data_IF_416542447496
#
_entry.id   IF_416542447496
#
_cell.length_a   1.000
_cell.length_b   1.000
_cell.length_c   1.000
_cell.angle_alpha   90.00
_cell.angle_beta   90.00
_cell.angle_gamma   90.00
#
_symmetry.space_group_name_H-M   'P 1'
#
loop_
_entity.id
_entity.type
_entity.pdbx_description
1 polymer ?
#
# COMPACT_ATOMS: atom_id res chain seq x y z
N UNK A 1 7.93 25.71 -9.78
CA UNK A 1 7.63 24.46 -9.38
C UNK A 1 6.01 23.42 -10.15
N UNK A 2 7.18 21.95 -10.27
CA UNK A 2 6.12 21.69 -11.71
C UNK A 2 5.65 19.81 -11.08
N UNK A 3 5.24 19.75 -9.85
CA UNK A 3 5.38 18.64 -9.13
C UNK A 3 4.19 17.70 -8.88
N UNK A 4 4.15 16.73 -9.14
CA UNK A 4 2.70 15.80 -8.72
C UNK A 4 2.84 15.26 -7.82
N UNK A 5 2.54 14.79 -6.43
CA UNK A 5 2.86 14.12 -5.85
C UNK A 5 1.37 12.71 -5.74
N UNK A 6 1.89 11.53 -5.45
CA UNK A 6 0.39 10.70 -4.99
C UNK A 6 1.13 9.87 -3.49
N UNK A 7 0.32 10.20 -2.46
CA UNK A 7 0.75 10.31 -1.11
C UNK A 7 -0.40 9.20 -0.69
N UNK A 8 0.11 7.76 -0.75
CA UNK A 8 -1.03 6.54 -0.23
C UNK A 8 -1.65 6.41 1.30
N UNK A 9 -2.60 6.47 2.11
CA UNK A 9 -2.37 6.28 3.29
C UNK A 9 -2.74 4.60 3.14
N UNK A 10 -1.76 3.94 3.53
CA UNK A 10 -1.95 2.14 3.42
C UNK A 10 -2.91 1.99 3.93
N UNK A 11 -3.83 0.96 3.89
CA UNK A 11 -5.13 0.60 4.22
C UNK A 11 -6.51 1.53 4.52
N UNK A 12 -6.23 3.03 4.32
CA UNK A 12 -7.09 4.05 4.73
C UNK A 12 -8.52 4.23 4.62
N UNK A 13 -9.45 3.13 4.35
CA UNK A 13 -10.46 3.11 3.33
C UNK A 13 -11.52 3.94 3.93
N UNK A 14 -12.39 4.05 3.19
CA UNK A 14 -13.83 4.95 3.60
C UNK A 14 -15.07 4.23 3.06
N UNK A 15 -15.22 3.04 3.58
CA UNK A 15 -16.67 2.23 3.81
C UNK A 15 -16.19 1.62 1.57
N UNK A 16 -17.44 1.04 1.78
CA UNK A 16 -18.22 -0.20 0.78
C UNK A 16 -18.14 -0.01 -0.37
N UNK A 17 -17.43 -1.06 -0.92
CA UNK A 17 -17.47 -1.17 -2.72
C UNK A 17 -18.50 -1.94 -2.98
N UNK A 18 -19.03 -2.13 -4.15
CA UNK A 18 -20.34 -2.35 -4.64
C UNK A 18 -20.24 -4.27 -4.73
N UNK A 19 -19.23 -4.70 -4.61
CA UNK A 19 -18.47 -5.91 -4.42
C UNK A 19 -17.76 -6.68 -3.20
N UNK A 20 -17.94 -5.76 -2.23
CA UNK A 20 -17.33 -5.96 -0.88
C UNK A 20 -18.00 -7.42 0.10
N UNK A 21 -19.70 -7.94 -0.51
CA UNK A 21 -19.46 -9.42 0.07
C UNK A 21 -19.03 -10.34 -0.85
N UNK A 22 -18.53 -10.18 -2.16
CA UNK A 22 -17.52 -11.54 -2.88
C UNK A 22 -16.13 -11.58 -1.79
N UNK A 23 -15.98 -10.47 -1.23
CA UNK A 23 -14.45 -10.51 -0.08
C UNK A 23 -14.68 -11.34 1.19
N UNK A 24 -15.97 -11.35 1.41
CA UNK A 24 -16.58 -11.32 3.08
C UNK A 24 -16.56 -10.07 3.62
N UNK A 25 -16.09 -9.21 3.37
CA UNK A 25 -15.80 -8.03 4.13
C UNK A 25 -17.02 -7.16 4.28
N UNK A 26 -18.24 -7.59 4.02
CA UNK A 26 -19.48 -7.14 4.08
C UNK A 26 -19.65 -6.17 5.29
N UNK A 27 -20.07 -4.53 5.38
CA UNK A 27 -19.69 -3.71 6.49
C UNK A 27 -18.20 -3.06 7.09
N UNK A 28 -17.61 -3.67 6.25
CA UNK A 28 -16.00 -2.89 6.36
C UNK A 28 -15.92 -1.57 5.99
N UNK A 29 -16.11 -0.55 6.81
CA UNK A 29 -15.91 0.65 6.51
C UNK A 29 -14.67 1.92 7.72
N UNK A 30 -13.68 1.45 7.21
CA UNK A 30 -12.16 1.22 7.71
C UNK A 30 -12.24 2.98 8.72
N UNK A 31 -12.68 3.99 8.01
CA UNK A 31 -12.72 5.09 8.56
C UNK A 31 -14.42 5.33 8.94
N UNK A 32 -15.18 5.28 8.78
CA UNK A 32 -16.72 5.39 9.07
C UNK A 32 -16.95 4.72 10.79
N UNK A 33 -16.29 2.97 10.77
CA UNK A 33 -16.27 2.37 12.09
C UNK A 33 -14.76 2.84 13.16
N UNK A 34 -13.88 3.55 12.17
CA UNK A 34 -13.36 4.23 13.15
C UNK A 34 -13.84 5.03 14.09
N UNK A 35 -14.45 6.22 13.19
CA UNK A 35 -15.16 7.20 13.64
C UNK A 35 -16.00 6.87 14.54
N UNK A 36 -17.19 6.09 14.54
CA UNK A 36 -18.43 5.17 15.33
C UNK A 36 -17.50 4.48 16.39
N UNK A 37 -16.57 4.35 16.67
CA UNK A 37 -15.47 3.05 17.43
C UNK A 37 -15.36 4.28 18.92
N UNK A 38 -14.59 5.38 18.18
CA UNK A 38 -13.86 6.65 18.82
C UNK A 38 -15.00 7.91 19.36
N UNK A 39 -16.00 7.30 18.75
CA UNK A 39 -17.15 8.42 19.37
C UNK A 39 -17.27 9.73 18.57
N UNK A 40 -16.89 9.72 17.41
CA UNK A 40 -16.35 10.58 16.28
C UNK A 40 -15.39 11.30 16.28
N UNK A 41 -14.75 11.53 14.66
CA UNK A 41 -13.60 12.17 14.55
C UNK A 41 -13.36 13.22 14.88
N UNK A 42 -12.30 14.58 15.31
CA UNK A 42 -11.98 15.65 15.17
C UNK A 42 -10.76 15.53 14.32
N UNK A 43 -11.16 15.96 13.24
CA UNK A 43 -9.68 16.22 11.97
C UNK A 43 -9.74 17.66 11.58
N UNK A 44 -9.59 19.00 12.00
CA UNK A 44 -10.24 20.17 11.49
C UNK A 44 -9.26 20.27 10.01
N UNK A 45 -8.62 19.67 9.64
CA UNK A 45 -8.00 20.07 8.39
C UNK A 45 -8.14 19.35 7.52
N UNK A 46 -8.42 18.01 7.25
CA UNK A 46 -8.75 17.22 6.69
C UNK A 46 -10.44 17.34 6.23
N UNK A 47 -10.58 17.72 7.49
CA UNK A 47 -12.82 18.17 7.25
C UNK A 47 -12.46 19.19 6.00
N UNK A 48 -11.20 20.28 6.47
CA UNK A 48 -11.26 21.41 5.86
C UNK A 48 -10.85 21.07 4.32
N UNK A 49 -10.31 20.11 4.10
CA UNK A 49 -9.71 19.60 2.63
C UNK A 49 -10.93 18.68 1.89
N UNK A 50 -12.01 18.29 2.78
CA UNK A 50 -12.88 17.55 2.34
C UNK A 50 -13.29 16.48 2.50
N UNK A 51 -12.52 15.31 3.70
CA UNK A 51 -12.79 13.89 4.01
C UNK A 51 -14.08 14.00 4.30
N UNK A 52 -14.76 14.67 5.37
CA UNK A 52 -16.74 14.42 5.24
C UNK A 52 -17.10 14.88 4.41
N UNK A 53 -16.81 15.28 3.01
CA UNK A 53 -17.34 15.29 1.69
C UNK A 53 -17.37 14.34 0.94
N UNK A 54 -15.95 13.27 0.89
CA UNK A 54 -16.21 12.33 0.03
C UNK A 54 -17.65 11.14 0.69
N UNK A 55 -17.25 10.77 2.08
CA UNK A 55 -18.51 10.47 2.21
C UNK A 55 -18.78 10.65 4.01
N UNK A 56 -20.08 10.18 4.21
CA UNK A 56 -20.53 10.73 5.53
C UNK A 56 -19.70 10.05 6.90
N UNK A 57 -18.95 10.59 7.45
CA UNK A 57 -18.46 10.18 8.58
C UNK A 57 -18.95 10.64 10.07
N UNK A 58 -18.83 10.04 10.65
CA UNK A 58 -19.07 10.62 12.42
C UNK A 58 -18.05 11.50 12.61
N UNK A 59 -18.88 12.60 13.51
CA UNK A 59 -17.65 13.70 13.77
C UNK A 59 -16.95 15.05 12.84
N UNK A 60 -16.99 14.04 11.77
CA UNK A 60 -16.67 15.21 10.58
C UNK A 60 -17.94 15.84 9.65
N UNK A 61 -17.97 17.27 9.75
CA UNK A 61 -19.69 17.87 9.34
C UNK A 61 -18.99 17.46 7.89
N UNK A 62 -20.38 17.21 7.10
CA UNK A 62 -20.01 17.43 5.36
C UNK A 62 -20.29 19.42 5.25
N UNK A 63 -19.48 19.75 6.23
CA UNK A 63 -19.48 21.33 5.59
C UNK A 63 -20.52 22.33 6.07
N UNK A 64 -21.23 22.32 7.45
CA UNK A 64 -22.23 22.64 8.30
C UNK A 64 -21.48 22.87 10.03
N UNK A 65 -20.74 23.50 10.21
CA UNK A 65 -20.34 24.38 11.27
C UNK A 65 -21.19 25.32 11.63
N UNK A 66 -22.10 25.84 13.07
CA UNK A 66 -22.62 26.87 12.79
C UNK A 66 -21.70 28.08 13.05
N UNK A 67 -20.42 27.74 12.97
CA UNK A 67 -19.24 29.09 12.87
C UNK A 67 -18.58 29.38 11.94
N UNK A 68 -18.78 28.58 10.94
CA UNK A 68 -18.32 29.14 9.08
C UNK A 68 -19.09 30.13 8.38
N UNK A 69 -17.86 31.09 8.18
CA UNK A 69 -19.02 31.51 6.46
C UNK A 69 -18.92 31.26 5.53
N UNK A 70 -19.59 32.11 4.76
CA UNK A 70 -19.55 31.86 3.12
C UNK A 70 -18.50 32.12 2.81
N UNK A 71 -17.53 31.48 2.32
CA UNK A 71 -16.35 30.69 1.48
C UNK A 71 -15.83 29.75 2.11
N UNK A 72 -16.38 29.29 3.52
CA UNK A 72 -15.72 28.18 4.20
C UNK A 72 -15.31 26.42 3.51
N UNK A 73 -15.52 26.79 2.44
CA UNK A 73 -15.93 25.28 1.39
C UNK A 73 -14.69 24.58 1.53
N UNK A 74 -14.72 23.11 0.84
CA UNK A 74 -13.76 23.04 0.95
C UNK A 74 -12.67 23.30 -0.16
N UNK A 75 -11.21 23.35 0.04
CA UNK A 75 -10.43 23.71 -0.40
C UNK A 75 -9.75 22.90 -1.40
N UNK A 76 -9.54 21.74 -1.55
CA UNK A 76 -9.21 20.71 -1.92
C UNK A 76 -10.54 20.20 -3.18
N UNK A 77 -9.77 19.42 -4.33
CA UNK A 77 -11.17 18.51 -4.85
C UNK A 77 -11.43 17.36 -3.82
N UNK A 78 -12.55 16.87 -3.86
CA UNK A 78 -12.66 15.46 -2.81
C UNK A 78 -13.46 14.58 -3.87
N UNK A 79 -13.29 13.40 -3.35
CA UNK A 79 -14.26 12.39 -4.11
C UNK A 79 -13.77 10.81 -3.39
N UNK A 80 -14.23 10.09 -4.11
CA UNK A 80 -13.67 8.44 -3.61
C UNK A 80 -13.33 7.65 -5.06
N UNK A 81 -12.33 6.80 -4.79
CA UNK A 81 -12.85 5.60 -6.06
C UNK A 81 -12.67 4.32 -5.53
N UNK A 82 -13.30 3.70 -6.83
CA UNK A 82 -13.59 2.30 -6.30
C UNK A 82 -12.18 1.66 -6.94
N UNK A 83 -11.96 0.18 -6.30
CA UNK A 83 -11.23 -0.60 -6.97
C UNK A 83 -11.51 -1.40 -7.92
N UNK A 84 -11.04 -1.50 -9.30
CA UNK A 84 -11.44 -2.15 -10.37
C UNK A 84 -10.81 -3.29 -10.06
N UNK A 85 -9.78 -3.64 -9.95
CA UNK A 85 -8.93 -4.94 -9.60
C UNK A 85 -9.36 -5.86 -8.84
N UNK A 86 -8.97 -7.33 -9.35
CA UNK A 86 -9.75 -7.96 -8.45
C UNK A 86 -9.04 -8.58 -7.07
N UNK A 87 -7.63 -7.74 -7.14
CA UNK A 87 -7.13 -8.27 -5.44
C UNK A 87 -7.63 -6.56 -4.54
N UNK A 88 -7.31 -7.09 -3.45
CA UNK A 88 -7.02 -6.57 -2.11
C UNK A 88 -6.26 -6.30 -1.47
N UNK A 89 -5.09 -6.60 -1.72
CA UNK A 89 -3.66 -6.50 -1.84
C UNK A 89 -3.16 -5.49 -2.12
N UNK A 90 -2.16 -4.67 -1.10
CA UNK A 90 -1.64 -3.25 -1.55
C UNK A 90 -0.62 -3.59 -3.04
N UNK A 91 0.30 -4.30 -3.13
CA UNK A 91 0.56 -4.85 -4.77
C UNK A 91 -0.60 -4.27 -5.53
N UNK A 92 -1.87 -5.12 -5.48
CA UNK A 92 -2.74 -4.70 -6.61
C UNK A 92 -3.35 -3.42 -6.83
N UNK A 93 -3.52 -2.25 -5.46
CA UNK A 93 -3.96 -1.26 -5.34
C UNK A 93 -2.87 -0.18 -6.05
N UNK A 94 -1.56 -0.55 -5.50
CA UNK A 94 -0.66 0.12 -5.98
C UNK A 94 -0.13 0.40 -7.64
N UNK A 95 -0.62 -0.60 -8.44
CA UNK A 95 0.11 -0.81 -9.30
C UNK A 95 -1.72 -0.58 -10.54
N UNK A 96 -2.96 -0.73 -9.64
CA UNK A 96 -3.88 0.19 -10.29
C UNK A 96 -3.97 1.60 -10.21
N UNK A 97 -3.69 2.16 -9.56
CA UNK A 97 -2.50 3.47 -9.21
C UNK A 97 -2.05 4.37 -10.37
N UNK A 98 -1.01 2.96 -10.33
CA UNK A 98 -0.23 3.33 -11.32
C UNK A 98 -0.57 2.68 -13.20
N UNK A 99 -1.89 2.67 -13.08
CA UNK A 99 -2.66 2.32 -14.15
C UNK A 99 -2.78 0.52 -15.11
N UNK A 100 -2.31 0.02 -13.85
CA UNK A 100 -2.47 -1.95 -14.36
C UNK A 100 -3.63 -2.09 -13.59
N UNK A 101 -5.19 -2.73 -13.89
CA UNK A 101 -6.23 -3.22 -13.52
C UNK A 101 -5.72 -4.99 -13.85
N UNK A 102 -5.79 -5.19 -12.60
CA UNK A 102 -5.69 -6.89 -12.60
C UNK A 102 -7.15 -7.54 -12.40
N UNK A 103 -7.45 -8.73 -13.45
CA UNK A 103 -8.62 -9.17 -13.70
C UNK A 103 -8.72 -10.56 -12.59
N UNK A 104 -7.58 -10.73 -12.19
CA UNK A 104 -7.02 -11.73 -10.81
C UNK A 104 -6.80 -11.22 -9.53
N UNK A 105 -6.87 -11.67 -8.62
CA UNK A 105 -6.17 -11.67 -7.33
C UNK A 105 -4.97 -11.81 -7.69
N UNK A 106 -3.91 -11.80 -6.62
CA UNK A 106 -2.91 -12.89 -6.40
C UNK A 106 -3.18 -14.13 -5.64
N UNK A 107 -2.71 -15.44 -5.94
CA UNK A 107 -2.92 -16.37 -5.15
C UNK A 107 -2.47 -16.48 -3.96
N UNK A 108 -3.42 -16.84 -3.13
CA UNK A 108 -3.13 -17.08 -1.48
C UNK A 108 -2.85 -18.81 -1.60
N UNK A 109 -2.77 -19.14 -0.14
CA UNK A 109 -2.41 -20.57 0.31
C UNK A 109 -3.15 -20.98 1.53
N UNK A 110 -4.43 -21.04 1.83
CA UNK A 110 -4.59 -21.74 2.99
C UNK A 110 -4.28 -22.65 3.70
N UNK A 111 -4.43 -23.75 2.28
CA UNK A 111 -3.54 -24.78 2.76
C UNK A 111 -2.48 -25.26 2.56
N UNK A 112 -1.77 -24.61 2.08
CA UNK A 112 0.16 -24.80 1.81
C UNK A 112 -0.17 -24.91 0.44
N UNK A 113 1.21 -24.47 -0.13
CA UNK A 113 1.29 -24.57 -1.33
C UNK A 113 1.62 -26.39 -2.04
N UNK A 114 1.11 -26.33 -3.06
CA UNK A 114 1.05 -27.71 -4.03
C UNK A 114 2.36 -28.20 -3.70
N UNK A 115 2.54 -29.77 -3.26
CA UNK A 115 3.87 -30.37 -2.69
C UNK A 115 4.35 -30.68 -4.25
N UNK A 116 4.16 -30.33 -5.53
CA UNK A 116 5.02 -30.78 -6.72
C UNK A 116 5.50 -29.37 -7.31
N UNK A 117 4.66 -27.90 -6.76
CA UNK A 117 5.98 -27.01 -6.59
C UNK A 117 7.18 -26.88 -5.90
N UNK A 118 6.99 -27.66 -4.08
CA UNK A 118 7.76 -27.69 -3.27
C UNK A 118 8.83 -28.97 -3.59
N UNK A 119 8.48 -30.10 -4.31
CA UNK A 119 9.36 -30.53 -5.06
C UNK A 119 10.47 -29.57 -6.03
N UNK A 120 10.07 -29.13 -6.40
CA UNK A 120 10.82 -28.10 -7.91
C UNK A 120 11.60 -27.48 -7.28
N UNK A 121 11.18 -26.87 -5.63
CA UNK A 121 11.88 -25.71 -5.42
C UNK A 121 13.35 -26.14 -4.65
N UNK A 122 12.20 -27.74 -3.91
CA UNK A 122 13.52 -28.50 -3.09
C UNK A 122 14.50 -28.72 -4.33
N UNK A 123 14.24 -29.35 -5.25
CA UNK A 123 15.17 -29.62 -6.76
C UNK A 123 16.17 -28.81 -6.97
N UNK A 124 15.67 -27.75 -7.14
CA UNK A 124 16.71 -26.24 -7.76
C UNK A 124 17.33 -25.56 -6.89
N UNK A 125 17.21 -25.96 -5.50
CA UNK A 125 17.76 -25.41 -4.48
C UNK A 125 18.67 -26.48 -3.35
N UNK A 126 18.66 -27.49 -4.29
CA UNK A 126 19.43 -28.79 -3.42
C UNK A 126 19.08 -29.25 -2.08
N UNK A 127 18.01 -28.65 -1.53
CA UNK A 127 17.61 -28.25 0.22
C UNK A 127 16.11 -29.20 -0.05
N UNK A 128 15.73 -29.97 0.97
CA UNK A 128 14.34 -30.01 1.07
C UNK A 128 13.63 -29.37 2.00
N UNK A 129 12.39 -29.45 1.90
CA UNK A 129 11.55 -28.59 2.91
C UNK A 129 10.72 -28.81 3.96
N UNK A 130 10.54 -27.48 4.66
CA UNK A 130 9.65 -28.20 6.14
C UNK A 130 8.36 -27.34 6.43
N UNK A 131 7.06 -27.42 6.93
CA UNK A 131 6.10 -26.30 7.53
C UNK A 131 4.79 -26.57 6.66
N UNK A 132 4.68 -25.48 4.95
CA UNK A 132 4.13 -25.81 4.08
C UNK A 132 2.49 -25.54 4.81
N UNK A 133 2.40 -24.62 5.33
CA UNK A 133 0.91 -23.77 5.74
C UNK A 133 1.05 -22.71 6.43
N UNK A 134 0.25 -21.84 6.56
CA UNK A 134 -0.28 -20.47 7.08
C UNK A 134 0.34 -20.21 8.49
N UNK A 135 0.76 -19.92 9.05
CA UNK A 135 1.64 -19.67 10.29
C UNK A 135 2.67 -18.22 10.38
N UNK A 136 2.21 -17.69 12.01
CA UNK A 136 3.08 -16.45 12.43
C UNK A 136 4.72 -17.41 12.23
N UNK A 137 5.28 -16.20 11.75
CA UNK A 137 7.01 -16.11 11.60
C UNK A 137 7.72 -16.84 13.19
N UNK A 138 7.36 -16.57 14.12
CA UNK A 138 7.82 -16.86 15.49
C UNK A 138 7.44 -17.95 15.94
N UNK A 139 6.29 -18.49 15.51
CA UNK A 139 5.31 -19.95 15.73
C UNK A 139 6.15 -20.80 14.93
N UNK A 140 6.06 -20.74 13.69
CA UNK A 140 7.12 -21.86 12.58
C UNK A 140 8.34 -21.84 12.89
N UNK A 141 8.98 -21.04 13.09
CA UNK A 141 10.57 -20.84 13.95
C UNK A 141 10.61 -21.58 15.52
N UNK A 142 9.34 -21.37 15.81
CA UNK A 142 10.14 -22.04 17.11
C UNK A 142 10.16 -23.83 17.17
N UNK A 143 8.79 -24.52 16.21
CA UNK A 143 8.12 -25.21 15.96
C UNK A 143 9.56 -26.08 15.29
N UNK A 144 9.81 -25.92 14.28
CA UNK A 144 10.27 -26.40 13.05
C UNK A 144 11.82 -26.05 12.88
N UNK A 145 12.79 -24.79 13.90
CA UNK A 145 13.76 -24.83 14.28
C UNK A 145 15.19 -25.63 14.17
N UNK A 146 14.51 -26.41 15.36
CA UNK A 146 15.51 -27.42 15.57
C UNK A 146 15.82 -28.15 14.33
N UNK A 147 14.57 -29.04 13.93
CA UNK A 147 14.68 -30.12 12.76
C UNK A 147 15.38 -29.57 11.40
N UNK A 148 15.03 -27.50 11.19
CA UNK A 148 16.13 -27.41 10.44
C UNK A 148 17.55 -27.18 10.89
N UNK A 149 17.94 -26.51 11.79
CA UNK A 149 19.38 -26.84 11.80
C UNK A 149 20.05 -28.08 11.62
N UNK A 150 19.05 -29.30 12.35
CA UNK A 150 19.62 -30.54 12.26
C UNK A 150 19.56 -31.01 10.52
N UNK A 151 18.83 -30.99 9.66
CA UNK A 151 18.59 -31.23 8.45
C UNK A 151 19.28 -30.28 6.99
N UNK A 152 19.39 -29.13 7.54
CA UNK A 152 19.52 -28.19 6.71
C UNK A 152 18.41 -27.73 5.66
N UNK A 153 17.06 -28.25 6.07
CA UNK A 153 15.89 -28.26 5.25
C UNK A 153 15.41 -26.79 5.31
N UNK A 154 14.81 -26.24 4.16
CA UNK A 154 13.73 -24.85 3.99
C UNK A 154 13.10 -24.68 5.19
N UNK A 155 12.57 -24.17 6.35
CA UNK A 155 11.54 -24.03 6.62
C UNK A 155 10.56 -22.82 5.80
N UNK A 156 9.51 -23.59 4.66
CA UNK A 156 8.31 -22.43 4.08
C UNK A 156 7.09 -22.11 4.28
N UNK A 157 6.50 -21.32 4.36
CA UNK A 157 5.58 -21.13 5.02
C UNK A 157 4.56 -19.82 4.44
N UNK A 158 3.36 -19.38 4.70
CA UNK A 158 2.30 -18.50 4.23
C UNK A 158 1.64 -17.74 5.37
N UNK A 159 1.07 -16.39 4.60
CA UNK A 159 0.16 -15.93 5.91
C UNK A 159 -1.22 -15.89 5.04
N UNK A 160 -2.07 -14.89 5.88
CA UNK A 160 -2.96 -14.73 5.03
C UNK A 160 -2.83 -14.17 3.53
N UNK A 161 -2.08 -13.22 4.07
CA UNK A 161 -1.36 -12.68 2.13
C UNK A 161 -1.06 -13.59 1.32
N UNK A 162 -1.10 -12.78 -0.26
CA UNK A 162 -0.26 -13.43 -0.63
C UNK A 162 1.38 -13.40 -0.48
N UNK A 163 1.68 -14.52 0.02
CA UNK A 163 3.76 -14.37 0.30
C UNK A 163 4.02 -15.69 0.31
N UNK A 164 5.23 -16.14 -0.18
CA UNK A 164 6.22 -17.16 0.19
C UNK A 164 6.79 -17.12 0.56
N UNK A 165 7.14 -17.73 2.11
CA UNK A 165 7.98 -17.22 3.21
C UNK A 165 9.17 -18.01 3.26
N UNK A 166 10.73 -17.96 3.34
CA UNK A 166 11.40 -19.14 3.67
C UNK A 166 12.28 -18.66 5.15
N UNK A 167 12.17 -19.50 5.75
CA UNK A 167 13.11 -18.75 6.81
C UNK A 167 14.11 -19.96 6.69
N UNK A 168 14.94 -19.39 7.87
CA UNK A 168 16.47 -20.46 7.59
C UNK A 168 17.66 -19.88 8.71
N UNK A 169 17.66 -20.27 9.72
CA UNK A 169 18.78 -20.23 10.59
C UNK A 169 20.31 -19.99 9.99
N UNK A 170 21.05 -18.65 10.06
CA UNK A 170 22.15 -18.34 9.76
C UNK A 170 23.16 -18.70 9.69
N UNK A 171 23.61 -19.56 11.07
CA UNK A 171 24.68 -20.82 10.57
C UNK A 171 24.81 -22.11 10.06
N UNK A 172 23.17 -22.55 9.78
CA UNK A 172 23.06 -23.64 9.38
C UNK A 172 22.69 -23.47 7.51
N UNK A 173 22.61 -21.84 7.47
CA UNK A 173 22.30 -21.77 6.21
C UNK A 173 22.73 -20.01 5.73
N UNK A 174 23.53 -19.87 5.09
CA UNK A 174 24.20 -18.27 4.69
C UNK A 174 23.09 -17.72 4.57
N UNK A 175 23.13 -16.46 4.81
CA UNK A 175 21.62 -15.19 4.13
C UNK A 175 22.01 -15.02 2.86
N UNK A 176 23.66 -15.49 2.05
CA UNK A 176 23.51 -15.16 0.84
C UNK A 176 23.07 -16.92 -0.19
N UNK A 177 22.89 -18.10 0.86
CA UNK A 177 22.22 -19.15 0.18
C UNK A 177 20.87 -18.86 0.46
N UNK A 178 20.40 -18.16 1.34
CA UNK A 178 18.78 -17.98 1.60
C UNK A 178 18.36 -17.03 0.23
N UNK A 179 18.88 -16.23 0.36
CA UNK A 179 18.99 -15.44 -0.62
C UNK A 179 18.55 -15.56 -2.02
N UNK A 180 19.79 -16.58 -2.70
CA UNK A 180 19.75 -17.55 -3.67
C UNK A 180 18.28 -18.95 -3.72
N UNK A 181 18.23 -19.08 -2.74
CA UNK A 181 16.93 -19.91 -2.56
C UNK A 181 15.51 -18.82 -2.88
N UNK A 182 15.43 -17.75 -2.25
CA UNK A 182 14.35 -17.37 -2.52
C UNK A 182 13.93 -16.56 -4.03
N UNK A 183 15.23 -16.25 -4.54
CA UNK A 183 15.31 -16.12 -5.94
C UNK A 183 14.84 -17.02 -6.68
N UNK A 184 15.17 -18.72 -6.17
CA UNK A 184 14.69 -19.47 -7.30
C UNK A 184 13.24 -19.97 -7.27
N UNK A 185 12.66 -19.40 -5.75
CA UNK A 185 11.46 -19.59 -5.34
C UNK A 185 11.05 -18.61 -6.45
N UNK A 186 10.85 -17.18 -6.45
CA UNK A 186 10.30 -15.83 -7.09
C UNK A 186 10.42 -16.08 -8.35
N UNK A 187 11.59 -17.57 -9.45
CA UNK A 187 11.27 -17.76 -10.43
C UNK A 187 10.44 -18.87 -10.89
N UNK A 188 9.85 -19.91 -10.19
CA UNK A 188 8.73 -20.51 -9.77
C UNK A 188 7.57 -20.13 -9.84
N UNK A 189 7.06 -18.79 -8.52
CA UNK A 189 6.00 -18.17 -8.45
C UNK A 189 5.48 -17.33 -9.18
N UNK A 190 5.17 -18.03 -10.19
CA UNK A 190 4.49 -17.10 -11.69
C UNK A 190 3.58 -17.49 -12.55
N UNK A 191 2.71 -17.40 -13.04
CA UNK A 191 1.13 -17.50 -13.70
C UNK A 191 0.80 -18.63 -12.74
N UNK A 192 -0.53 -19.09 -12.73
CA UNK A 192 -1.43 -19.37 -11.90
C UNK A 192 -0.74 -19.33 -10.59
N UNK A 193 0.61 -19.62 -10.14
CA UNK A 193 1.14 -19.72 -8.44
C UNK A 193 2.02 -18.68 -8.51
N UNK A 194 1.61 -16.83 -9.03
CA UNK A 194 2.44 -15.90 -8.81
C UNK A 194 1.90 -15.60 -7.58
N UNK A 195 2.66 -15.57 -7.03
CA UNK A 195 2.78 -14.57 -5.33
C UNK A 195 3.05 -12.89 -5.35
N UNK A 196 2.55 -12.30 -4.48
CA UNK A 196 2.69 -10.63 -4.75
C UNK A 196 4.54 -10.63 -3.71
N UNK A 197 5.15 -11.51 -3.41
CA UNK A 197 5.77 -11.70 -2.75
C UNK A 197 6.48 -12.88 -1.89
N UNK A 198 8.40 -13.20 -2.46
CA UNK A 198 8.65 -14.14 -1.61
C UNK A 198 9.53 -13.10 -0.32
N UNK A 199 9.53 -14.19 0.45
CA UNK A 199 10.27 -13.13 1.93
C UNK A 199 11.34 -14.14 2.33
N UNK A 200 12.44 -13.61 2.44
CA UNK A 200 13.59 -14.29 3.35
C UNK A 200 13.17 -14.00 4.81
N UNK A 201 13.22 -14.83 5.37
CA UNK A 201 13.60 -14.91 7.13
C UNK A 201 14.17 -15.24 7.94
N UNK A 202 15.46 -15.08 7.85
CA UNK A 202 16.89 -15.54 8.40
C UNK A 202 16.37 -15.29 10.03
N UNK A 203 17.08 -16.33 10.45
CA UNK A 203 16.99 -16.34 12.50
C UNK A 203 17.93 -16.98 12.74
N UNK A 204 18.26 -16.77 13.88
CA UNK A 204 19.51 -17.37 14.72
C UNK A 204 19.14 -17.62 16.24
N UNK A 205 19.77 -18.01 17.12
CA UNK A 205 19.28 -17.91 18.25
C UNK A 205 19.45 -19.89 18.61
N UNK A 206 19.15 -20.53 19.69
CA UNK A 206 19.03 -21.67 20.10
C UNK A 206 17.50 -23.01 20.35
N UNK A 207 17.27 -24.04 20.16
CA UNK A 207 16.38 -24.22 20.51
C UNK A 207 15.68 -24.01 21.42
N UNK A 208 14.05 -23.36 21.34
CA UNK A 208 13.30 -22.51 22.69
C UNK A 208 13.87 -21.31 22.49
N UNK A 209 14.77 -20.83 21.92
CA UNK A 209 15.30 -18.95 22.02
C UNK A 209 15.54 -18.72 20.86
N UNK A 210 14.70 -19.24 19.70
CA UNK A 210 14.96 -18.53 18.49
C UNK A 210 14.60 -17.01 18.32
N UNK A 211 15.25 -16.28 17.41
CA UNK A 211 14.79 -15.06 17.04
C UNK A 211 15.20 -14.20 16.03
N UNK A 212 13.84 -13.90 14.57
CA UNK A 212 14.30 -13.38 13.61
C UNK A 212 15.21 -11.96 13.54
N UNK A 213 15.88 -12.33 12.46
CA UNK A 213 17.08 -11.16 12.11
C UNK A 213 17.01 -10.45 11.35
N UNK A 214 17.52 -9.23 11.47
CA UNK A 214 17.36 -7.73 10.27
C UNK A 214 17.61 -8.17 9.40
N UNK A 215 18.19 -9.42 8.48
CA UNK A 215 18.86 -9.60 7.43
C UNK A 215 17.40 -10.18 6.71
N UNK A 216 16.39 -9.59 6.77
CA UNK A 216 14.86 -10.01 6.24
C UNK A 216 15.29 -9.27 4.65
N UNK A 217 14.76 -9.90 3.49
CA UNK A 217 14.64 -9.50 2.52
C UNK A 217 13.45 -9.58 1.02
N UNK A 218 12.58 -8.82 0.84
CA UNK A 218 11.79 -9.31 0.20
C UNK A 218 11.93 -9.29 -1.53
N UNK A 219 11.49 -10.06 -2.26
CA UNK A 219 11.65 -10.43 -3.64
C UNK A 219 10.04 -10.04 -3.98
N UNK A 220 9.59 -8.85 -4.70
CA UNK A 220 8.66 -8.79 -5.40
C UNK A 220 7.95 -9.41 -6.71
N UNK A 221 7.15 -9.58 -6.71
CA UNK A 221 6.74 -9.64 -8.89
C UNK A 221 7.38 -8.41 -9.01
N UNK A 222 7.08 -8.60 -10.24
CA UNK A 222 7.00 -7.61 -11.52
C UNK A 222 5.96 -7.09 -11.80
N UNK A 223 5.44 -5.69 -12.29
CA UNK A 223 4.45 -5.09 -12.78
C UNK A 223 4.27 -5.99 -13.99
N UNK A 224 3.34 -6.51 -14.31
CA UNK A 224 2.51 -7.16 -15.33
C UNK A 224 2.23 -6.58 -16.55
N UNK A 225 2.60 -5.64 -16.53
CA UNK A 225 2.06 -3.88 -17.81
C UNK A 225 2.94 -3.12 -17.55
N UNK A 226 3.11 -2.28 -18.51
CA UNK A 226 3.87 -0.95 -18.41
C UNK A 226 3.04 0.13 -17.31
N UNK A 227 3.13 0.56 -16.34
CA UNK A 227 3.03 1.30 -15.51
C UNK A 227 3.09 3.10 -15.94
N UNK A 228 2.86 3.87 -14.80
CA UNK A 228 2.81 5.41 -14.70
C UNK A 228 4.57 5.49 -14.54
N UNK A 229 5.22 4.56 -13.93
CA UNK A 229 6.62 5.06 -13.08
C UNK A 229 7.54 4.51 -14.77
N UNK A 230 7.30 3.62 -15.47
CA UNK A 230 7.75 3.44 -16.83
C UNK A 230 7.61 4.62 -17.88
N UNK A 231 6.37 5.43 -17.85
CA UNK A 231 6.11 6.13 -18.60
C UNK A 231 6.81 7.48 -18.82
N UNK A 232 6.51 7.69 -17.35
CA UNK A 232 7.29 8.94 -16.67
C UNK A 232 8.78 8.59 -16.86
N UNK A 233 9.62 7.45 -16.70
CA UNK A 233 10.98 7.39 -16.97
C UNK A 233 11.22 7.31 -18.13
N UNK A 234 10.58 6.91 -19.51
CA UNK A 234 10.52 7.24 -20.60
C UNK A 234 10.31 8.67 -21.51
N UNK A 235 9.23 9.47 -20.54
CA UNK A 235 9.17 10.89 -20.62
C UNK A 235 10.57 11.35 -19.56
N UNK A 236 11.26 11.41 -19.33
CA UNK A 236 12.72 11.70 -18.82
C UNK A 236 11.84 12.86 -17.11
N UNK A 237 10.70 12.48 -16.71
CA UNK A 237 10.21 12.83 -15.66
C UNK A 237 10.91 12.33 -14.18
N UNK A 238 11.93 12.87 -13.20
CA UNK A 238 12.25 12.48 -12.23
C UNK A 238 11.42 11.90 -11.14
N UNK A 239 11.70 10.85 -10.33
CA UNK A 239 10.94 9.90 -9.54
C UNK A 239 11.41 9.66 -8.26
N UNK A 240 10.71 9.94 -7.16
CA UNK A 240 10.87 10.22 -5.99
C UNK A 240 10.28 9.10 -5.26
N UNK A 241 10.74 8.00 -4.70
CA UNK A 241 9.66 7.07 -4.04
C UNK A 241 10.35 7.27 -2.57
N UNK A 242 9.44 7.01 -2.04
CA UNK A 242 9.19 7.10 -0.58
C UNK A 242 8.26 5.98 0.60
N UNK A 243 8.57 5.74 1.48
CA UNK A 243 8.05 4.43 1.88
C UNK A 243 8.73 2.80 1.01
N UNK A 244 7.94 2.50 0.87
CA UNK A 244 7.76 0.37 0.18
C UNK A 244 7.57 0.92 -0.98
N UNK A 245 7.07 1.96 -1.82
CA UNK A 245 6.71 2.18 -3.43
C UNK A 245 7.87 1.43 -4.40
N UNK A 246 8.94 1.28 -3.68
CA UNK A 246 10.22 0.83 -4.38
C UNK A 246 9.77 -1.04 -4.64
N UNK A 247 9.39 -1.88 -2.86
CA UNK A 247 9.36 -2.78 -2.85
C UNK A 247 8.20 -3.75 -3.59
N UNK A 248 6.91 -2.53 -3.61
CA UNK A 248 5.68 -2.61 -4.56
C UNK A 248 5.71 -2.93 -5.96
N UNK A 249 6.81 -2.29 -6.65
CA UNK A 249 7.09 -2.25 -8.04
C UNK A 249 8.10 -3.03 -8.10
N UNK A 250 8.49 -4.22 -7.01
CA UNK A 250 10.30 -4.76 -7.57
C UNK A 250 11.35 -3.60 -8.28
N UNK A 251 11.28 -2.63 -7.62
CA UNK A 251 12.03 -1.76 -7.84
C UNK A 251 12.22 -0.79 -9.46
N UNK A 252 10.72 -1.54 -9.88
CA UNK A 252 11.12 -1.31 -11.74
C UNK A 252 10.48 0.21 -11.75
N UNK A 253 11.77 1.03 -12.39
CA UNK A 253 11.84 2.42 -12.29
C UNK A 253 11.14 3.91 -11.08
N UNK A 254 11.51 3.01 -9.86
CA UNK A 254 11.77 3.67 -8.71
C UNK A 254 12.65 3.06 -7.80
N UNK A 255 12.83 4.06 -6.92
CA UNK A 255 13.80 3.62 -5.67
C UNK A 255 13.11 4.43 -4.96
N UNK A 256 13.13 3.97 -3.32
CA UNK A 256 12.64 4.81 -2.08
C UNK A 256 13.39 4.64 -1.02
N UNK A 257 13.32 5.76 -0.12
CA UNK A 257 14.11 5.85 1.33
C UNK A 257 12.71 5.13 2.09
N UNK A 258 12.91 3.85 2.75
CA UNK A 258 12.10 2.98 3.61
C UNK A 258 12.05 3.91 5.37
N UNK A 259 10.78 4.03 5.10
CA UNK A 259 10.47 4.58 6.31
C UNK A 259 9.56 3.63 7.34
N UNK A 260 10.15 3.48 8.80
CA UNK A 260 9.31 2.40 9.56
C UNK A 260 8.24 3.17 10.28
N UNK A 261 7.99 4.50 10.22
CA UNK A 261 7.19 5.44 10.64
C UNK A 261 6.35 6.71 9.40
N UNK A 262 5.19 6.41 9.77
CA UNK A 262 4.20 7.86 9.16
C UNK A 262 4.95 8.94 9.55
N UNK A 263 5.29 9.71 10.55
CA UNK A 263 5.76 10.36 10.99
C UNK A 263 7.38 10.53 10.29
N UNK A 264 8.00 9.86 9.75
CA UNK A 264 8.96 9.75 9.14
C UNK A 264 9.05 9.88 7.23
N UNK A 265 7.76 9.39 6.84
CA UNK A 265 7.30 9.61 5.72
C UNK A 265 6.70 11.16 5.79
N UNK A 266 6.03 11.34 6.22
CA UNK A 266 5.87 12.91 6.49
C UNK A 266 7.06 14.00 6.22
N UNK A 267 7.91 13.51 6.78
CA UNK A 267 9.46 14.77 6.99
C UNK A 267 9.96 14.38 5.35
N UNK A 268 10.48 12.80 5.15
CA UNK A 268 10.84 13.00 3.79
C UNK A 268 9.69 13.17 2.55
N UNK A 269 8.02 13.33 2.73
CA UNK A 269 7.54 14.14 2.04
C UNK A 269 7.68 15.56 1.82
N UNK A 270 8.04 16.45 3.05
CA UNK A 270 8.64 17.97 3.04
C UNK A 270 9.73 18.26 2.77
N UNK A 271 10.36 17.46 2.83
CA UNK A 271 12.23 17.50 2.20
C UNK A 271 12.07 17.02 0.56
N UNK A 272 11.21 16.66 0.38
CA UNK A 272 11.33 15.88 -1.56
C UNK A 272 10.59 16.90 -1.79
N UNK A 273 9.31 17.89 -1.75
CA UNK A 273 8.41 19.31 -1.87
C UNK A 273 9.61 20.24 -1.84
N UNK A 274 10.14 20.09 -0.71
CA UNK A 274 11.35 21.47 -0.25
C UNK A 274 12.91 21.73 -1.89
N UNK A 275 13.38 19.82 -1.76
CA UNK A 275 14.11 19.76 -2.73
C UNK A 275 13.68 19.31 -4.22
N UNK A 276 12.34 19.09 -4.80
CA UNK A 276 12.57 19.01 -6.39
C UNK A 276 11.43 20.08 -6.67
N UNK A 277 12.35 20.37 -8.18
CA UNK A 277 11.64 21.68 -8.95
C UNK A 277 10.59 21.12 -9.78
N UNK A 278 11.27 19.78 -10.63
CA UNK A 278 9.85 19.24 -11.12
C UNK A 278 9.91 17.62 -11.14
N UNK A 279 9.40 16.88 -10.75
CA UNK A 279 9.14 15.38 -10.64
C UNK A 279 8.13 14.78 -10.39
N UNK A 280 8.13 13.71 -10.21
CA UNK A 280 6.91 12.72 -9.43
C UNK A 280 7.19 12.07 -8.02
N UNK A 281 6.59 12.59 -7.19
CA UNK A 281 6.61 12.16 -5.43
C UNK A 281 5.84 11.24 -5.49
N UNK A 282 6.16 9.68 -5.06
CA UNK A 282 5.48 8.61 -4.58
C UNK A 282 5.71 7.98 -3.52
N UNK A 283 4.39 7.99 -2.70
CA UNK A 283 4.67 8.06 -1.18
C UNK A 283 3.99 6.79 -0.67
N UNK A 284 4.32 5.83 0.19
CA UNK A 284 3.47 4.91 0.99
C UNK A 284 3.68 4.71 2.40
N UNK A 285 2.53 5.51 3.29
CA UNK A 285 2.57 5.95 4.12
C UNK A 285 1.99 4.66 5.13
N UNK A 286 2.98 3.70 5.91
CA UNK A 286 2.34 2.29 5.97
C UNK A 286 1.76 1.76 7.38
N UNK A 287 1.41 2.71 8.51
CA UNK A 287 1.71 2.33 9.58
C UNK A 287 -0.42 2.47 9.88
N UNK A 288 -1.36 2.52 9.04
CA UNK A 288 -2.33 2.66 8.92
C UNK A 288 -2.81 0.87 8.56
N UNK A 289 -2.01 -0.02 7.94
CA UNK A 289 -2.29 -1.00 7.69
C UNK A 289 -1.17 -2.16 8.48
N UNK A 290 0.44 -1.69 8.39
CA UNK A 290 0.46 -2.39 9.14
C UNK A 290 1.22 -2.88 10.92
N UNK A 291 0.98 -1.30 10.95
CA UNK A 291 0.89 -1.26 12.99
C UNK A 291 -0.50 -1.36 13.28
N UNK A 292 -1.98 -0.96 12.81
CA UNK A 292 -2.97 -0.60 13.69
C UNK A 292 -3.85 -1.66 12.56
N UNK A 293 -4.17 -1.47 11.43
CA UNK A 293 -5.49 -2.15 10.70
C UNK A 293 -5.25 -3.49 11.10
N UNK A 294 -4.01 -4.41 10.43
CA UNK A 294 -3.78 -5.93 10.93
C UNK A 294 -4.18 -6.05 12.24
N UNK A 295 -3.52 -5.30 12.72
CA UNK A 295 -3.51 -5.61 14.71
C UNK A 295 -4.97 -4.96 15.30
N UNK A 296 -6.12 -4.81 14.37
CA UNK A 296 -7.04 -4.34 14.76
C UNK A 296 -6.99 -3.16 16.19
N UNK A 297 -6.46 -2.55 15.99
CA UNK A 297 -6.12 -1.46 17.22
C UNK A 297 -6.65 -0.02 16.48
N UNK A 298 -7.91 0.14 17.33
CA UNK A 298 -8.43 0.87 16.36
C UNK A 298 -8.07 2.42 17.36
N UNK A 299 -7.46 2.44 18.24
CA UNK A 299 -6.77 3.83 19.22
C UNK A 299 -5.46 3.98 18.37
N UNK A 300 -5.00 3.17 17.75
CA UNK A 300 -3.53 3.87 17.13
C UNK A 300 -3.97 4.41 16.26
N UNK A 301 -4.70 3.39 15.86
CA UNK A 301 -5.21 4.11 14.16
C UNK A 301 -5.68 5.49 14.62
N UNK A 302 -6.79 5.92 15.43
CA UNK A 302 -7.39 6.71 15.73
C UNK A 302 -6.25 8.12 15.86
N UNK A 303 -5.06 7.68 16.52
CA UNK A 303 -4.32 8.47 16.72
C UNK A 303 -3.20 8.64 15.71
N UNK A 304 -2.95 7.89 14.49
CA UNK A 304 -2.43 8.19 13.27
C UNK A 304 -3.37 8.90 12.60
N UNK A 305 -4.77 8.86 12.70
CA UNK A 305 -5.42 10.19 11.70
C UNK A 305 -5.06 11.39 12.34
N UNK A 306 -5.02 11.56 14.03
CA UNK A 306 -4.82 12.98 14.45
C UNK A 306 -3.20 13.60 14.13
N UNK A 307 -1.96 12.66 13.99
CA UNK A 307 -0.97 12.93 13.62
C UNK A 307 -1.23 13.18 11.96
N UNK A 308 -1.43 12.34 10.79
CA UNK A 308 -1.85 13.07 9.44
C UNK A 308 -2.73 14.40 9.98
N UNK A 309 -3.60 14.50 10.33
CA UNK A 309 -4.84 16.11 10.52
C UNK A 309 -3.53 17.22 10.77
N UNK A 310 -2.64 16.92 11.60
CA UNK A 310 -1.91 18.29 12.50
C UNK A 310 -0.68 18.24 11.44
N UNK A 311 -0.34 17.12 10.54
CA UNK A 311 0.55 17.34 9.36
C UNK A 311 -0.11 18.44 8.42
N UNK A 312 -1.33 18.06 7.75
CA UNK A 312 -1.28 18.50 6.98
C UNK A 312 -1.38 20.39 6.28
N UNK A 313 -1.24 21.08 7.07
CA UNK A 313 -1.04 22.52 7.27
C UNK A 313 0.73 22.64 6.76
N UNK A 314 1.50 21.27 6.96
CA UNK A 314 3.01 21.71 6.82
C UNK A 314 2.98 21.02 5.11
N UNK A 315 2.34 20.40 4.64
CA UNK A 315 2.21 19.91 3.49
C UNK A 315 1.75 21.05 2.56
N UNK A 316 0.69 21.46 3.25
CA UNK A 316 -0.50 23.16 2.10
C UNK A 316 0.92 23.85 2.01
N UNK A 317 1.44 24.19 3.18
CA UNK A 317 2.68 24.90 2.86
C UNK A 317 3.65 25.38 1.79
N UNK A 318 3.88 23.70 1.46
CA UNK A 318 4.64 23.85 0.47
C UNK A 318 4.17 22.98 -0.80
N UNK A 319 3.00 23.16 -0.72
CA UNK A 319 2.22 23.14 -2.38
C UNK A 319 2.14 24.21 -2.64
N UNK A 320 3.30 24.60 -3.93
CA UNK A 320 2.81 25.76 -4.72
C UNK A 320 3.23 25.72 -5.92
N UNK A 321 3.47 26.86 -6.50
CA UNK A 321 3.49 27.19 -8.04
C UNK A 321 2.21 25.70 -8.93
N UNK A 322 2.41 25.19 -9.87
CA UNK A 322 1.58 24.51 -10.59
C UNK A 322 1.39 22.92 -10.08
N UNK A 323 2.10 23.13 -8.52
CA UNK A 323 1.82 21.22 -8.16
C UNK A 323 0.36 20.78 -7.92
N UNK A 324 0.37 19.26 -8.08
CA UNK A 324 -0.95 18.49 -7.74
C UNK A 324 -0.43 17.45 -7.07
N UNK A 325 -1.40 17.38 -5.55
CA UNK A 325 -0.75 16.59 -4.51
C UNK A 325 -1.98 16.03 -4.37
N UNK A 326 -1.85 14.39 -4.29
CA UNK A 326 -3.18 13.67 -3.96
C UNK A 326 -2.58 13.11 -2.99
N UNK A 327 -3.73 12.87 -1.90
CA UNK A 327 -4.45 12.35 -1.23
C UNK A 327 -5.21 10.91 -0.67
N UNK A 328 -4.90 9.93 -0.89
CA UNK A 328 -5.54 8.67 -0.89
C UNK A 328 -5.11 7.38 -0.17
N UNK A 329 -5.53 6.10 -0.21
CA UNK A 329 -5.42 4.82 0.29
C UNK A 329 -5.44 3.66 -1.22
N UNK A 330 -5.10 2.69 -0.78
CA UNK A 330 -5.10 1.63 -2.15
C UNK A 330 -5.49 0.13 -1.68
N UNK A 331 -6.65 0.65 -0.59
CA UNK A 331 -7.30 -0.74 -0.22
C UNK A 331 -8.22 -0.19 0.94
N UNK A 332 -9.14 -0.80 1.69
CA UNK A 332 -9.29 -0.83 3.51
C UNK A 332 -8.57 -1.90 4.49
N UNK A 333 -8.26 -1.67 5.50
CA UNK A 333 -8.01 -2.43 6.61
C UNK A 333 -8.91 -1.76 7.74
N UNK A 334 -10.14 -2.51 7.61
CA UNK A 334 -10.62 -2.27 9.27
C UNK A 334 -10.49 -2.60 10.27
N UNK A 335 -9.77 -1.95 11.11
CA UNK A 335 -9.52 -2.24 12.47
C UNK A 335 -10.67 -2.63 13.44
N UNK A 336 -11.62 -2.73 13.34
CA UNK A 336 -12.77 -3.25 13.95
C UNK A 336 -13.54 -3.86 14.31
N UNK A 337 -13.02 -5.19 12.67
CA UNK A 337 -13.56 -6.09 12.27
C UNK A 337 -13.06 -7.26 12.96
N UNK A 338 -13.46 -8.67 13.47
CA UNK A 338 -12.28 -9.82 13.67
C UNK A 338 -11.95 -10.37 12.30
N UNK A 339 -11.33 -10.06 11.47
CA UNK A 339 -10.39 -9.87 9.99
C UNK A 339 -8.91 -9.31 10.38
N UNK A 340 -8.23 -10.13 10.44
CA UNK A 340 -6.85 -9.31 10.01
C UNK A 340 -6.10 -9.59 8.86
N UNK A 341 -6.94 -9.95 7.76
CA UNK A 341 -6.85 -9.33 6.25
C UNK A 341 -7.27 -8.04 5.96
N UNK A 342 -6.74 -7.59 4.64
CA UNK A 342 -6.95 -6.24 4.05
C UNK A 342 -8.78 -6.45 4.04
N UNK A 343 -9.40 -5.30 3.70
CA UNK A 343 -10.85 -4.89 3.39
C UNK A 343 -11.14 -4.78 2.20
N UNK A 344 -11.91 -5.28 1.64
CA UNK A 344 -12.69 -4.41 0.34
C UNK A 344 -13.46 -3.04 0.17
N UNK A 345 -12.61 -2.27 0.33
CA UNK A 345 -13.33 -0.55 0.51
C UNK A 345 -12.81 0.31 -0.87
N UNK A 346 -13.84 1.36 -1.19
CA UNK A 346 -13.47 2.73 -1.66
C UNK A 346 -12.77 3.08 -0.84
N UNK A 347 -11.67 4.31 -1.40
CA UNK A 347 -10.47 5.27 -0.94
C UNK A 347 -10.43 6.78 -1.16
N UNK A 348 -10.68 7.47 -0.22
CA UNK A 348 -10.59 8.60 -0.41
C UNK A 348 -9.38 9.24 -1.46
N UNK A 349 -10.07 10.28 -1.94
CA UNK A 349 -9.80 11.13 -3.25
C UNK A 349 -9.51 12.62 -2.37
N UNK A 350 -8.28 12.69 -2.28
CA UNK A 350 -8.69 14.47 -1.76
C UNK A 350 -7.47 15.22 -2.47
N UNK A 351 -7.51 16.29 -3.05
CA UNK A 351 -6.25 16.97 -4.52
C UNK A 351 -5.99 18.15 -3.80
N UNK A 352 -5.07 18.37 -3.77
CA UNK A 352 -4.73 20.23 -3.19
C UNK A 352 -3.56 20.59 -3.99
N UNK A 353 -3.32 21.75 -4.69
CA UNK A 353 -2.30 22.44 -5.05
C UNK A 353 -2.31 24.01 -5.73
N UNK A 354 -1.43 24.52 -5.82
CA UNK A 354 -1.57 26.05 -5.86
C UNK A 354 -2.53 26.56 -6.79
N UNK A 355 -3.21 25.79 -8.16
CA UNK A 355 -3.83 25.66 -9.23
C UNK A 355 -4.59 24.81 -9.35
N UNK A 356 -5.08 23.99 -8.01
CA UNK A 356 -5.87 22.91 -8.16
C UNK A 356 -7.67 24.32 -7.48
N UNK A 357 -8.74 23.92 -8.20
CA UNK A 357 -10.01 24.04 -8.04
C UNK A 357 -11.24 23.40 -6.65
N UNK A 358 -11.31 23.81 -6.15
CA UNK A 358 -11.95 22.79 -4.99
C UNK A 358 -13.41 22.42 -5.27
N UNK A 359 -13.32 21.58 -5.38
CA UNK A 359 -14.76 20.32 -6.38
C UNK A 359 -14.93 19.05 -5.88
N UNK A 360 -16.37 18.69 -6.08
CA UNK A 360 -16.59 17.31 -6.17
C UNK A 360 -15.86 16.59 -7.37
N UNK A 361 -14.91 15.88 -6.98
CA UNK A 361 -14.80 14.16 -8.13
C UNK A 361 -16.04 13.56 -8.29
N UNK A 362 -16.60 13.34 -7.69
CA UNK A 362 -17.64 12.40 -7.30
C UNK A 362 -17.06 10.94 -6.64
N UNK A 363 -17.43 9.59 -7.46
CA UNK A 363 -16.96 8.20 -7.46
C UNK A 363 -16.11 7.87 -8.81
N UNK A 364 -15.27 8.19 -8.74
CA UNK A 364 -14.18 7.27 -9.59
C UNK A 364 -14.07 6.27 -9.83
N UNK A 365 -14.68 5.03 -10.69
CA UNK A 365 -14.52 3.76 -11.00
C UNK A 365 -13.21 2.71 -10.77
N UNK A 366 -12.04 3.71 -10.80
CA UNK A 366 -10.83 3.16 -10.65
C UNK A 366 -9.67 3.87 -10.09
N UNK A 367 -9.02 3.46 -8.94
CA UNK A 367 -7.92 4.10 -8.52
C UNK A 367 -6.85 4.25 -9.84
N UNK A 368 -6.70 3.46 -11.25
CA UNK A 368 -5.83 4.18 -11.88
C UNK A 368 -6.13 5.63 -13.08
N UNK A 369 -7.17 6.46 -12.14
CA UNK A 369 -7.73 7.70 -12.64
C UNK A 369 -7.11 8.81 -11.75
N UNK A 370 -5.98 8.20 -11.24
CA UNK A 370 -4.81 9.27 -10.46
C UNK A 370 -3.89 9.12 -11.38
N UNK A 371 -3.20 7.99 -11.46
CA UNK A 371 -2.19 7.84 -12.12
C UNK A 371 -2.37 8.59 -13.86
N UNK A 372 -3.70 8.10 -14.53
CA UNK A 372 -3.60 9.02 -15.71
C UNK A 372 -3.83 10.62 -15.46
N UNK A 373 -4.24 10.58 -14.43
CA UNK A 373 -3.95 12.49 -14.08
C UNK A 373 -3.04 13.09 -13.61
N UNK A 374 -1.57 11.93 -13.32
CA UNK A 374 -0.16 12.26 -13.33
C UNK A 374 -0.02 12.27 -14.70
N UNK A 375 -0.31 11.39 -15.18
CA UNK A 375 0.39 11.25 -16.80
C UNK A 375 0.22 12.34 -17.33
N UNK A 376 -1.15 13.02 -17.62
CA UNK A 376 -1.55 14.37 -18.22
C UNK A 376 -0.95 15.00 -17.59
N UNK A 377 -1.04 15.26 -16.30
CA UNK A 377 -0.08 16.53 -15.80
C UNK A 377 2.10 16.85 -16.01
N UNK A 378 2.03 15.96 -16.43
CA UNK A 378 3.62 15.37 -17.09
C UNK A 378 3.33 15.70 -18.91
N UNK A 379 2.54 16.17 -19.01
CA UNK A 379 1.92 16.04 -21.01
C UNK A 379 3.13 14.21 -21.46
N UNK A 380 2.31 13.24 -20.78
CA UNK A 380 3.68 12.23 -20.64
C UNK A 380 2.73 11.59 -22.21
N UNK A 381 3.87 11.72 -23.39
CA UNK A 381 3.60 11.18 -24.65
C UNK A 381 2.39 10.11 -25.10
N UNK A 382 1.59 9.70 -26.23
CA UNK A 382 0.98 8.94 -26.26
C UNK A 382 1.88 7.32 -26.23
N UNK A 383 1.23 5.90 -25.95
CA UNK A 383 -0.28 5.79 -25.70
C UNK A 383 -0.42 6.21 -24.52
N UNK A 384 -1.82 6.55 -24.27
CA UNK A 384 -2.22 6.98 -22.60
C UNK A 384 -2.00 5.73 -22.13
N UNK A 385 -1.94 5.40 -20.61
CA UNK A 385 -2.19 4.17 -19.34
C UNK A 385 -3.02 3.03 -20.37
N UNK A 386 -2.34 2.23 -19.66
CA UNK A 386 -3.79 0.62 -20.25
C UNK A 386 -4.79 1.21 -19.07
N UNK A 387 -4.71 1.80 -18.18
CA UNK A 387 -5.99 2.51 -17.01
C UNK A 387 -6.38 3.70 -16.86
N UNK A 388 -7.41 4.09 -16.74
CA UNK A 388 -7.92 5.50 -16.20
C UNK A 388 -8.42 6.44 -16.97
N UNK A 389 -9.17 7.64 -16.28
CA UNK A 389 -9.63 8.67 -16.99
C UNK A 389 -8.90 9.58 -16.32
N UNK A 390 -8.16 10.88 -16.69
CA UNK A 390 -7.69 11.66 -15.86
C UNK A 390 -8.39 12.82 -15.55
N UNK A 391 -8.76 12.90 -14.37
CA UNK A 391 -9.27 14.39 -13.98
C UNK A 391 -8.90 15.69 -13.54
N UNK A 392 -7.49 15.49 -14.75
CA UNK A 392 -7.05 17.10 -14.56
C UNK A 392 -7.53 18.57 -15.13
N UNK A 393 -8.63 18.21 -16.12
CA UNK A 393 -9.36 18.72 -17.31
C UNK A 393 -10.59 19.40 -15.64
N UNK A 394 -10.75 19.09 -14.69
CA UNK A 394 -11.88 19.25 -13.72
C UNK A 394 -11.67 19.89 -12.89
N UNK A 395 -10.16 19.69 -12.21
CA UNK A 395 -9.31 20.25 -11.22
C UNK A 395 -8.72 21.59 -11.24
N UNK A 396 -8.61 22.00 -12.62
CA UNK A 396 -7.11 22.72 -13.72
C UNK A 396 -8.04 23.72 -14.41
N UNK A 397 -7.63 25.12 -14.01
CA UNK A 397 -8.01 26.07 -15.11
C UNK A 397 -7.30 26.05 -16.67
#
# INVERSE_FOLDING_TARGET
MKRAAIIVLDGLGIGACPDQAAYGDAGSDTLGNVARAVGGLRLPNLERLGLGKCRPILGLTSGVDPGRKPGDGPVAAYGVALPASAGKDSTTGHWEICGIVLKLAFRTYPNGFPTSLLEDFARRTGRGWLGNRPASGTQIIAELGEEHQRTGKWIVYTSADSVFQVAAHEHTVRPDELYRGCRAARELLVGEHAVSRVIARPFTGRPGAYQRTSGRKDFSIEPVGETLLDRLAAAGVPRVGIGKVDDLFAGRNIASEHTPTNRHAYRLVERALDETERGFIFVNVIEFDQTWGHRNDVAGFHEGLRELDAWIPRLEARATGDDVIILTADHGNDPTTPSTDHSREAVPILVLGGRVRARPLGERRSFADMGATVAEFFEVPPPPLAAGTSFLPEIRA
#
